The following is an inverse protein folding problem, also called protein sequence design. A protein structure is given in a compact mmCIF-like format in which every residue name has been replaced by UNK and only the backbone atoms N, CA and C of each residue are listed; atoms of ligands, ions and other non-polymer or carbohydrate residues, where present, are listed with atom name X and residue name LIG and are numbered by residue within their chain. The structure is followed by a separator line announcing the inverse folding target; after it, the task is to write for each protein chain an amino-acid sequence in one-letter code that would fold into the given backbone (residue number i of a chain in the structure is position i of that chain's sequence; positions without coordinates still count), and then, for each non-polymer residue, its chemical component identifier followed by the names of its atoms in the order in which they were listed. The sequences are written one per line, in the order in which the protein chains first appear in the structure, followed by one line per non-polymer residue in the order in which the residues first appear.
data_IF_757870046257
#
_entry.id   IF_757870046257
#
_cell.length_a   1.000
_cell.length_b   1.000
_cell.length_c   1.000
_cell.angle_alpha   90.00
_cell.angle_beta   90.00
_cell.angle_gamma   90.00
#
_symmetry.space_group_name_H-M   'P 1'
#
loop_
_entity.id
_entity.type
_entity.pdbx_description
1 polymer ?
#
# COMPACT_ATOMS: atom_id res chain seq x y z
N UNK A 1 -16.85 0.08 1.09
CA UNK A 1 -16.37 -0.54 0.16
C UNK A 1 -16.00 -1.83 0.97
N UNK A 2 -14.60 -1.87 1.49
CA UNK A 2 -14.69 -3.45 1.43
C UNK A 2 -13.71 -3.20 2.70
N UNK A 3 -13.80 -4.56 3.53
CA UNK A 3 -13.02 -4.55 5.11
C UNK A 3 -11.92 -4.65 4.88
N UNK A 4 -10.68 -4.05 3.89
CA UNK A 4 -9.86 -4.64 3.93
C UNK A 4 -9.05 -3.77 4.63
N UNK A 5 -7.83 -4.36 5.46
CA UNK A 5 -6.48 -3.64 6.09
C UNK A 5 -6.93 -1.78 5.31
N UNK A 6 -6.32 -0.92 5.46
CA UNK A 6 -6.04 0.24 5.16
C UNK A 6 -4.87 1.06 5.68
N UNK A 7 -4.12 1.35 5.18
CA UNK A 7 -2.78 2.51 5.60
C UNK A 7 -3.77 3.94 4.89
N UNK A 8 -3.78 5.26 5.68
CA UNK A 8 -4.22 6.53 4.82
C UNK A 8 -2.79 7.32 5.18
N UNK A 9 -2.26 7.61 4.59
CA UNK A 9 -1.07 8.35 4.14
C UNK A 9 -1.87 9.59 4.03
N UNK A 10 -3.07 10.32 4.21
CA UNK A 10 -3.15 11.59 4.32
C UNK A 10 -2.16 12.67 4.96
N UNK A 11 -1.95 13.41 4.20
CA UNK A 11 -0.70 14.52 5.07
C UNK A 11 0.34 14.05 5.40
N UNK A 12 0.88 13.02 5.15
CA UNK A 12 2.71 12.17 5.43
C UNK A 12 3.38 12.69 4.04
N UNK A 13 4.56 13.22 4.58
CA UNK A 13 5.28 13.25 3.11
C UNK A 13 5.90 12.08 2.60
N UNK A 14 6.84 12.15 1.61
CA UNK A 14 7.49 10.64 0.86
C UNK A 14 8.15 9.96 1.78
N UNK A 15 9.03 10.81 2.62
CA UNK A 15 9.86 10.24 3.36
C UNK A 15 9.52 9.22 4.40
N UNK A 16 8.23 9.64 5.11
CA UNK A 16 7.21 9.23 6.24
C UNK A 16 6.51 7.88 5.53
N UNK A 17 6.36 8.40 4.20
CA UNK A 17 5.29 7.41 3.85
C UNK A 17 6.16 6.00 3.69
N UNK A 18 7.01 6.30 3.27
CA UNK A 18 7.99 5.10 2.63
C UNK A 18 8.12 3.75 4.05
N UNK A 19 8.50 4.79 5.21
CA UNK A 19 8.39 3.63 6.54
C UNK A 19 7.25 3.44 6.65
N UNK A 20 6.22 4.47 6.79
CA UNK A 20 4.94 3.45 7.18
C UNK A 20 4.45 2.55 6.06
N UNK A 21 5.07 2.85 4.90
CA UNK A 21 4.01 1.99 3.76
C UNK A 21 4.97 0.45 4.77
N UNK A 22 6.78 0.44 4.25
CA UNK A 22 7.32 -0.36 4.98
C UNK A 22 6.65 -1.28 6.05
N UNK A 23 6.23 -0.76 7.05
CA UNK A 23 5.99 -1.02 8.37
C UNK A 23 4.53 -1.78 8.23
N UNK A 24 3.50 -1.01 7.61
CA UNK A 24 2.30 -1.35 7.44
C UNK A 24 2.36 -2.97 6.42
N UNK A 25 2.89 -2.85 5.70
CA UNK A 25 3.51 -4.53 4.81
C UNK A 25 3.93 -5.42 6.23
N UNK A 26 4.80 -5.40 6.67
CA UNK A 26 5.27 -6.20 7.50
C UNK A 26 4.05 -6.70 8.53
N UNK A 27 3.27 -5.88 9.09
CA UNK A 27 2.20 -5.80 9.77
C UNK A 27 1.58 -6.90 9.23
N UNK A 28 0.90 -6.90 7.63
CA UNK A 28 0.20 -7.34 7.63
C UNK A 28 0.42 -9.02 7.04
N UNK A 29 1.58 -8.94 6.61
CA UNK A 29 2.25 -10.36 6.93
C UNK A 29 2.17 -11.22 7.84
N UNK A 30 2.84 -10.47 8.98
CA UNK A 30 2.57 -10.96 10.65
C UNK A 30 1.12 -11.55 10.59
N UNK A 31 0.09 -10.97 10.37
CA UNK A 31 -1.38 -11.15 10.84
C UNK A 31 -1.80 -12.22 9.62
N UNK A 32 -1.06 -12.68 8.88
CA UNK A 32 -1.83 -13.53 7.25
C UNK A 32 -2.75 -12.93 6.84
N UNK A 33 -2.43 -11.43 6.51
CA UNK A 33 -3.35 -10.70 6.15
C UNK A 33 -2.77 -11.05 4.25
N UNK A 34 -3.38 -10.80 3.42
CA UNK A 34 -3.40 -11.34 1.86
C UNK A 34 -3.87 -10.03 1.27
N UNK A 35 -4.55 -9.64 1.52
CA UNK A 35 -4.88 -8.23 0.67
C UNK A 35 -5.14 -7.01 1.66
N UNK A 36 -4.78 -5.60 0.93
CA UNK A 36 -4.52 -4.62 1.76
C UNK A 36 -5.01 -3.42 0.87
N UNK A 37 -4.69 -2.51 1.79
CA UNK A 37 -5.47 -0.79 0.94
C UNK A 37 -4.09 -0.31 1.54
N UNK A 38 -3.94 1.19 0.38
CA UNK A 38 -3.31 1.99 1.22
C UNK A 38 -3.67 3.23 -0.21
N UNK A 39 -4.45 3.60 1.16
CA UNK A 39 -4.40 5.40 0.59
C UNK A 39 -3.60 6.24 0.54
N UNK A 40 -3.03 6.86 -0.82
CA UNK A 40 -2.22 8.14 -0.80
C UNK A 40 -2.76 9.34 -1.30
N UNK A 41 -4.58 9.27 -1.79
CA UNK A 41 -4.81 10.40 -2.22
C UNK A 41 -4.66 10.91 -4.18
N UNK A 42 -5.17 11.51 -3.97
CA UNK A 42 -4.95 11.98 -5.88
C UNK A 42 -3.93 13.29 -5.81
N UNK A 43 -3.93 14.40 -5.21
CA UNK A 43 -2.94 15.08 -5.42
C UNK A 43 -2.03 15.00 -6.74
N UNK A 44 -0.56 15.65 -6.19
CA UNK A 44 0.11 15.54 -7.05
C UNK A 44 1.23 14.03 -7.69
N UNK A 45 0.47 12.97 -6.93
CA UNK A 45 0.94 11.67 -6.96
C UNK A 45 2.66 11.49 -6.53
N UNK A 46 3.61 12.27 -5.69
CA UNK A 46 4.27 12.03 -5.14
C UNK A 46 4.00 11.41 -3.86
N UNK A 47 2.96 10.89 -3.27
CA UNK A 47 3.08 10.10 -2.33
C UNK A 47 2.63 8.46 -3.02
N UNK A 48 1.51 8.48 -3.83
CA UNK A 48 1.44 7.27 -4.97
C UNK A 48 3.32 6.93 -5.30
N UNK A 49 3.97 7.85 -6.07
CA UNK A 49 4.64 7.59 -6.49
C UNK A 49 5.68 6.62 -5.48
N UNK A 50 5.88 7.09 -4.31
CA UNK A 50 6.69 6.68 -3.11
C UNK A 50 6.28 5.02 -2.85
N UNK A 51 5.02 5.02 -2.53
CA UNK A 51 4.32 3.58 -2.35
C UNK A 51 4.57 2.65 -3.69
N UNK A 52 4.23 3.02 -4.59
CA UNK A 52 4.33 2.39 -6.04
C UNK A 52 5.81 1.58 -5.91
N UNK A 53 7.13 2.40 -5.80
CA UNK A 53 8.23 2.31 -5.37
C UNK A 53 8.54 0.87 -4.66
N UNK A 54 8.27 1.75 -2.82
CA UNK A 54 8.30 0.29 -1.79
C UNK A 54 7.68 -0.59 -2.36
N UNK A 55 6.54 -0.89 -3.04
CA UNK A 55 5.92 -2.14 -3.56
C UNK A 55 6.70 -2.94 -4.80
N UNK A 56 7.28 -2.02 -5.21
CA UNK A 56 7.82 -2.55 -6.38
C UNK A 56 8.84 -3.46 -5.74
N UNK A 57 9.73 -3.04 -5.27
CA UNK A 57 10.75 -3.31 -4.44
C UNK A 57 10.88 -4.89 -3.32
N UNK A 58 9.62 -4.96 -3.21
CA UNK A 58 9.24 -5.81 -1.98
C UNK A 58 8.90 -6.90 -2.39
N UNK A 59 9.65 -7.97 -2.36
CA UNK A 59 9.60 -9.38 -2.97
C UNK A 59 8.38 -10.20 -2.54
N UNK A 60 7.83 -9.59 -1.59
CA UNK A 60 6.55 -10.19 -0.64
C UNK A 60 5.29 -9.95 -1.07
N UNK A 61 5.77 -9.19 -2.36
CA UNK A 61 4.55 -8.39 -3.05
C UNK A 61 3.87 -9.34 -3.73
N UNK A 62 2.70 -9.94 -4.56
CA UNK A 62 2.38 -10.49 -5.52
C UNK A 62 2.19 -9.58 -6.42
N UNK A 63 1.26 -8.66 -6.34
CA UNK A 63 0.78 -7.23 -7.72
C UNK A 63 0.22 -6.24 -6.32
N UNK A 64 0.39 -5.13 -7.36
CA UNK A 64 -0.11 -3.66 -6.81
C UNK A 64 -0.77 -2.92 -8.26
N UNK A 65 -2.26 -2.58 -7.50
CA UNK A 65 -2.73 -1.58 -8.57
C UNK A 65 -3.67 -0.87 -8.12
N UNK A 66 -4.13 0.50 -9.09
CA UNK A 66 -4.69 1.81 -8.29
C UNK A 66 -6.26 1.00 -8.37
N UNK A 67 -6.91 1.35 -7.26
CA UNK A 67 -8.31 0.72 -7.27
C UNK A 67 -9.03 1.22 -8.54
N UNK A 68 -10.06 0.43 -8.94
CA UNK A 68 -10.92 0.86 -10.21
C UNK A 68 -11.99 2.58 -9.59
N UNK A 69 -12.43 2.27 -8.67
CA UNK A 69 -13.58 2.67 -8.08
C UNK A 69 -12.81 4.63 -7.23
N UNK A 70 -11.51 4.20 -6.76
CA UNK A 70 -11.21 4.91 -5.94
C UNK A 70 -9.47 5.19 -6.26
N UNK A 71 -9.13 6.34 -7.19
CA UNK A 71 -8.14 6.34 -7.71
C UNK A 71 -6.87 6.82 -6.66
N UNK A 72 -7.18 7.47 -5.78
CA UNK A 72 -6.68 7.81 -4.41
C UNK A 72 -5.96 6.89 -3.50
N UNK A 73 -6.18 5.38 -4.26
CA UNK A 73 -5.76 3.97 -3.13
C UNK A 73 -5.02 3.07 -4.22
N UNK A 74 -4.17 2.55 -3.94
CA UNK A 74 -3.66 1.31 -4.19
C UNK A 74 -4.29 -0.03 -3.27
N UNK A 75 -4.43 -0.84 -3.98
CA UNK A 75 -4.75 -2.13 -3.47
C UNK A 75 -4.14 -2.99 -3.47
N UNK A 76 -3.40 -3.65 -2.92
CA UNK A 76 -1.72 -4.79 -2.78
C UNK A 76 -2.84 -5.97 -2.64
N UNK A 77 -2.01 -6.71 -3.00
CA UNK A 77 -2.51 -8.16 -2.91
C UNK A 77 -0.95 -8.94 -2.43
N UNK A 78 -0.34 -9.73 -1.50
CA UNK A 78 0.51 -10.39 -0.88
C UNK A 78 0.88 -11.74 -1.43
N UNK A 79 2.09 -12.34 -1.49
CA UNK A 79 2.16 -13.34 -1.58
C UNK A 79 1.70 -14.73 -0.26
N UNK A 80 1.14 -15.64 -0.79
CA UNK A 80 1.02 -16.62 0.04
C UNK A 80 1.77 -17.10 1.05
N UNK A 81 2.39 -17.33 0.15
CA UNK A 81 4.42 -17.97 0.48
C UNK A 81 5.43 -17.37 0.50
N UNK A 82 5.86 -16.94 1.62
CA UNK A 82 7.09 -15.92 1.83
C UNK A 82 8.04 -16.70 2.32
#
# INVERSE_FOLDING_TARGET
MNNLPSLDLHGEYSFSSEVLVKEFINDQISLHNKKCCIIHGIGEGIVRKTVHEVLKNDKRIKTYYIDFFNPGCTIVEIKEKI
#
